data_IF_485021718502
#
_entry.id   IF_485021718502
#
_cell.length_a   1.000
_cell.length_b   1.000
_cell.length_c   1.000
_cell.angle_alpha   90.00
_cell.angle_beta   90.00
_cell.angle_gamma   90.00
#
_symmetry.space_group_name_H-M   'P 1'
#
loop_
_entity.id
_entity.type
_entity.pdbx_description
1 polymer ?
#
# COMPACT_ATOMS: atom_id res chain seq x y z
N UNK A 1 -17.68 32.31 -22.99
CA UNK A 1 -18.15 30.71 -22.80
C UNK A 1 -16.85 30.03 -22.30
N UNK A 2 -16.67 29.10 -21.22
CA UNK A 2 -15.45 28.49 -20.82
C UNK A 2 -15.94 27.24 -21.27
N UNK A 3 -15.15 26.25 -21.86
CA UNK A 3 -15.84 25.01 -22.51
C UNK A 3 -16.36 23.90 -21.24
N UNK A 4 -17.07 23.91 -21.35
CA UNK A 4 -17.66 22.27 -20.43
C UNK A 4 -16.43 21.11 -20.31
N UNK A 5 -15.71 21.04 -20.51
CA UNK A 5 -14.45 20.07 -20.20
C UNK A 5 -13.17 20.44 -19.73
N UNK A 6 -13.52 21.92 -19.10
CA UNK A 6 -12.37 22.74 -18.94
C UNK A 6 -12.23 21.92 -17.17
N UNK A 7 -11.23 20.76 -17.05
CA UNK A 7 -10.96 20.52 -15.77
C UNK A 7 -11.25 18.84 -15.61
N UNK A 8 -11.52 18.23 -16.12
CA UNK A 8 -11.82 17.14 -16.83
C UNK A 8 -10.57 16.13 -17.30
N UNK A 9 -9.59 15.15 -16.65
CA UNK A 9 -8.76 14.71 -17.76
C UNK A 9 -9.54 13.54 -18.55
N UNK A 10 -8.90 13.90 -19.34
CA UNK A 10 -9.40 13.27 -20.86
C UNK A 10 -8.05 12.53 -22.02
N UNK A 11 -7.06 13.07 -21.57
CA UNK A 11 -5.84 12.31 -22.34
C UNK A 11 -4.63 11.42 -21.29
N UNK A 12 -2.91 12.09 -21.14
CA UNK A 12 -2.23 11.73 -20.54
C UNK A 12 -2.63 11.66 -19.46
N UNK A 13 -3.40 13.00 -18.34
CA UNK A 13 -3.32 12.66 -17.10
C UNK A 13 -4.57 11.31 -17.07
N UNK A 14 -5.10 11.01 -17.62
CA UNK A 14 -6.15 9.74 -16.96
C UNK A 14 -5.06 8.50 -16.96
N UNK A 15 -4.20 8.37 -17.61
CA UNK A 15 -3.20 7.15 -17.80
C UNK A 15 -2.15 7.89 -16.28
N UNK A 16 -1.96 8.95 -16.29
CA UNK A 16 -0.77 9.05 -14.47
C UNK A 16 -2.12 9.11 -13.32
N UNK A 17 -3.48 9.64 -13.36
CA UNK A 17 -4.17 9.27 -12.55
C UNK A 17 -4.55 7.57 -12.14
N UNK A 18 -4.31 6.47 -13.05
CA UNK A 18 -4.44 5.50 -13.55
C UNK A 18 -3.07 4.70 -12.64
N UNK A 19 -1.93 4.87 -13.37
CA UNK A 19 -0.92 4.52 -12.86
C UNK A 19 -0.53 4.95 -11.27
N UNK A 20 -1.09 6.12 -10.64
CA UNK A 20 -1.19 6.42 -8.99
C UNK A 20 -1.63 5.83 -8.30
N UNK A 21 -2.99 5.80 -8.83
CA UNK A 21 -3.84 4.26 -8.53
C UNK A 21 -3.76 3.12 -7.98
N UNK A 22 -2.76 2.59 -9.19
CA UNK A 22 -2.47 1.12 -9.57
C UNK A 22 -0.83 1.28 -7.80
N UNK A 23 -0.03 1.96 -8.29
CA UNK A 23 1.24 2.40 -7.23
C UNK A 23 0.62 2.12 -6.11
N UNK A 24 -0.19 3.10 -5.77
CA UNK A 24 -0.50 3.38 -4.16
C UNK A 24 -1.80 2.10 -3.75
N UNK A 25 -2.72 1.64 -4.51
CA UNK A 25 -3.49 0.91 -4.20
C UNK A 25 -2.90 -0.18 -4.33
N UNK A 26 -2.23 -0.75 -4.71
CA UNK A 26 -1.71 -1.99 -5.13
C UNK A 26 -0.28 -2.54 -4.82
N UNK A 27 0.54 -2.24 -5.35
CA UNK A 27 2.17 -1.91 -5.73
C UNK A 27 2.83 -1.73 -4.10
N UNK A 28 2.20 -0.65 -3.70
CA UNK A 28 2.79 -0.42 -2.35
C UNK A 28 2.49 -1.49 -1.37
N UNK A 29 1.04 -1.29 -1.32
CA UNK A 29 0.72 -2.70 -0.07
C UNK A 29 1.31 -3.88 -0.65
N UNK A 30 1.02 -4.46 -1.31
CA UNK A 30 2.16 -5.67 -1.69
C UNK A 30 3.47 -5.94 -1.56
N UNK A 31 4.31 -4.81 -1.79
CA UNK A 31 5.85 -4.31 -1.64
C UNK A 31 5.69 -4.72 -0.05
N UNK A 32 5.49 -3.58 0.81
CA UNK A 32 5.29 -3.63 2.10
C UNK A 32 4.62 -4.95 2.75
N UNK A 33 3.87 -5.58 2.67
CA UNK A 33 3.38 -7.11 2.60
C UNK A 33 4.40 -8.43 2.24
N UNK A 34 4.97 -8.27 1.27
CA UNK A 34 6.64 -9.27 0.67
C UNK A 34 7.41 -8.56 1.49
N UNK A 35 7.73 -7.43 2.24
CA UNK A 35 9.02 -7.08 3.15
C UNK A 35 8.71 -7.92 4.04
N UNK A 36 6.91 -7.31 5.35
CA UNK A 36 7.02 -7.68 6.37
C UNK A 36 7.35 -9.29 6.68
N UNK A 37 6.55 -10.48 5.92
CA UNK A 37 6.57 -11.64 5.25
C UNK A 37 7.73 -12.21 5.62
N UNK A 38 8.67 -11.95 4.59
CA UNK A 38 10.47 -12.16 4.69
C UNK A 38 10.88 -11.88 6.13
N UNK A 39 10.52 -10.58 6.39
CA UNK A 39 11.74 -10.12 7.43
C UNK A 39 11.33 -10.98 8.97
N UNK A 40 9.61 -11.25 9.36
CA UNK A 40 9.04 -11.93 9.82
C UNK A 40 9.52 -13.81 10.27
N UNK A 41 9.24 -13.31 8.73
CA UNK A 41 10.01 -15.64 8.88
C UNK A 41 11.02 -15.75 8.57
N UNK A 42 12.30 -14.75 8.77
CA UNK A 42 13.72 -14.79 8.93
C UNK A 42 13.91 -15.08 10.19
N UNK A 43 12.90 -14.16 11.21
CA UNK A 43 13.23 -14.05 12.02
C UNK A 43 12.32 -15.31 13.26
N UNK A 44 11.74 -16.22 12.53
CA UNK A 44 11.02 -17.03 13.00
C UNK A 44 9.62 -16.87 14.27
N UNK A 45 9.19 -16.12 13.19
CA UNK A 45 7.89 -15.62 13.84
C UNK A 45 6.50 -16.19 13.00
N UNK A 46 6.24 -17.17 13.96
CA UNK A 46 5.13 -17.80 13.84
C UNK A 46 3.86 -17.20 12.86
N UNK A 47 3.56 -16.27 13.43
CA UNK A 47 2.53 -15.26 12.74
C UNK A 47 3.13 -14.28 11.50
N UNK A 48 4.41 -14.31 10.89
CA UNK A 48 4.83 -13.92 9.54
C UNK A 48 3.51 -13.49 8.41
N UNK A 49 2.79 -14.52 7.81
CA UNK A 49 1.71 -14.82 7.40
C UNK A 49 0.64 -13.22 7.55
N UNK A 50 0.27 -13.26 8.84
CA UNK A 50 -0.80 -12.47 9.66
C UNK A 50 -0.30 -11.13 9.63
N UNK A 51 1.13 -10.59 10.31
CA UNK A 51 1.61 -9.94 9.89
C UNK A 51 1.51 -8.97 8.44
N UNK A 52 1.92 -9.74 7.43
CA UNK A 52 1.92 -9.48 6.17
C UNK A 52 0.68 -8.76 5.83
N UNK A 53 -0.58 -9.51 5.98
CA UNK A 53 -1.97 -9.61 5.20
C UNK A 53 -2.00 -8.39 6.48
N UNK A 54 -1.96 -7.94 7.37
CA UNK A 54 -2.39 -6.95 8.37
C UNK A 54 -1.76 -5.88 8.08
N UNK A 55 -0.52 -5.54 7.21
CA UNK A 55 0.20 -4.31 6.74
C UNK A 55 0.06 -4.02 5.55
N UNK A 56 -0.40 -5.15 4.65
CA UNK A 56 -0.75 -4.81 3.65
C UNK A 56 -2.10 -4.72 3.20
N UNK A 57 -2.94 -5.33 3.92
CA UNK A 57 -4.82 -4.97 3.57
C UNK A 57 -4.81 -3.74 4.22
N UNK A 58 -4.18 -3.49 5.42
CA UNK A 58 -4.72 -1.81 6.05
C UNK A 58 -4.14 -0.60 5.07
N UNK A 59 -2.89 -1.35 4.64
CA UNK A 59 -2.17 -0.58 3.27
C UNK A 59 -3.03 0.08 2.04
N UNK A 60 -3.71 -1.01 1.89
CA UNK A 60 -4.85 -0.88 0.66
C UNK A 60 -5.71 0.05 0.99
N UNK A 61 -6.27 -0.34 1.75
CA UNK A 61 -7.79 0.21 2.38
C UNK A 61 -7.72 1.47 3.07
N UNK A 62 -6.80 1.76 3.89
CA UNK A 62 -6.61 3.25 4.36
C UNK A 62 -5.31 3.92 4.46
N UNK A 63 -4.30 3.54 3.98
CA UNK A 63 -3.03 4.15 3.54
C UNK A 63 -2.42 4.48 5.09
N UNK A 64 -2.93 5.24 5.51
CA UNK A 64 -2.23 5.57 7.11
C UNK A 64 -2.33 4.25 8.21
N UNK A 65 -3.75 3.56 8.09
CA UNK A 65 -3.51 2.48 9.24
C UNK A 65 -2.35 1.55 8.48
N UNK A 66 -1.99 0.86 7.68
CA UNK A 66 -0.86 0.18 7.28
C UNK A 66 0.19 0.46 7.31
N UNK A 67 0.32 1.96 7.24
CA UNK A 67 1.48 2.98 7.92
C UNK A 67 1.64 2.57 9.82
N UNK A 68 0.45 2.58 10.18
CA UNK A 68 0.51 2.40 11.69
C UNK A 68 0.77 1.17 12.30
N UNK A 69 -0.07 0.24 11.22
CA UNK A 69 0.73 -1.28 11.38
C UNK A 69 1.81 -1.98 11.47
N UNK A 70 3.05 -1.21 10.19
CA UNK A 70 4.10 -1.39 9.93
C UNK A 70 5.07 -0.74 11.18
N UNK A 71 4.49 0.41 11.49
CA UNK A 71 5.47 0.73 12.68
C UNK A 71 5.28 0.16 14.04
N UNK A 72 4.02 -0.93 13.97
CA UNK A 72 4.01 -1.62 14.87
C UNK A 72 4.52 -3.02 14.74
N UNK A 73 4.60 -3.18 13.92
CA UNK A 73 5.43 -4.44 13.02
C UNK A 73 7.34 -4.40 13.47
N UNK A 74 7.37 -2.83 13.05
CA UNK A 74 8.70 -2.65 13.16
C UNK A 74 9.16 -2.93 14.64
N UNK A 75 8.36 -2.03 15.34
CA UNK A 75 8.33 -1.56 16.98
C UNK A 75 8.81 -3.34 17.60
N UNK A 76 7.56 -4.09 17.43
CA UNK A 76 7.52 -5.19 18.20
C UNK A 76 8.52 -6.57 17.40
N UNK A 77 9.29 -6.42 16.34
CA UNK A 77 10.05 -7.93 15.63
C UNK A 77 11.34 -8.01 16.19
N UNK A 78 11.90 -7.12 17.22
CA UNK A 78 13.27 -7.95 17.82
C UNK A 78 12.30 -8.91 19.08
#
# INVERSE_FOLDING_TARGET
MLPLQFGVPGGPELLIILLIGLIIGLLIPLALGYFVYNDATNRGNDNAALWAVVVAGLTAVTFFGGLAALAVYIWQRD
#
